data_IF_109861656428
#
_entry.id   IF_109861656428
#
_cell.length_a   1.000
_cell.length_b   1.000
_cell.length_c   1.000
_cell.angle_alpha   90.00
_cell.angle_beta   90.00
_cell.angle_gamma   90.00
#
_symmetry.space_group_name_H-M   'P 1'
#
loop_
_entity.id
_entity.type
_entity.pdbx_description
1 polymer ?
#
# COMPACT_ATOMS: atom_id res chain seq x y z
N UNK A 1 -9.13 2.01 -6.03
CA UNK A 1 -7.47 2.05 -6.83
C UNK A 1 -6.82 1.66 -5.83
N UNK A 2 -5.26 1.13 -6.60
CA UNK A 2 -4.64 0.96 -6.12
C UNK A 2 -3.31 1.34 -5.66
N UNK A 3 -2.39 1.90 -5.08
CA UNK A 3 -1.47 2.48 -4.65
C UNK A 3 0.20 1.24 -4.11
N UNK A 4 0.94 1.43 -4.40
CA UNK A 4 2.73 1.41 -4.04
C UNK A 4 3.17 2.36 -3.70
N UNK A 5 3.79 2.86 -2.37
CA UNK A 5 3.99 3.85 -1.95
C UNK A 5 5.15 3.71 -1.17
N UNK A 6 6.77 4.08 -1.34
CA UNK A 6 7.56 4.08 -0.55
C UNK A 6 8.30 5.05 -0.18
N UNK A 7 8.88 4.71 1.49
CA UNK A 7 9.25 5.82 2.61
C UNK A 7 7.89 5.66 3.30
N UNK A 8 8.51 6.39 4.59
CA UNK A 8 7.48 6.09 5.71
C UNK A 8 6.76 7.70 5.67
N UNK A 9 7.32 9.00 5.69
CA UNK A 9 7.10 10.52 5.20
C UNK A 9 6.18 10.07 3.98
N UNK A 10 7.00 9.86 2.74
CA UNK A 10 6.11 9.80 2.00
C UNK A 10 4.72 8.76 2.09
N UNK A 11 4.68 7.99 2.54
CA UNK A 11 3.57 7.41 2.93
C UNK A 11 2.08 7.41 3.90
N UNK A 12 2.99 8.83 4.91
CA UNK A 12 1.99 9.02 5.29
C UNK A 12 1.27 10.52 4.78
N UNK A 13 2.30 11.42 3.60
CA UNK A 13 1.65 12.07 2.89
C UNK A 13 0.79 11.71 1.87
N UNK A 14 0.87 10.35 1.06
CA UNK A 14 0.17 9.93 0.33
C UNK A 14 -1.42 9.67 0.99
N UNK A 15 -1.50 8.67 2.46
CA UNK A 15 -2.23 8.48 3.06
C UNK A 15 -3.27 9.49 3.58
N UNK A 16 -2.47 10.36 3.78
CA UNK A 16 -3.09 12.02 4.41
C UNK A 16 -4.05 12.59 2.84
N UNK A 17 -3.39 12.59 2.03
CA UNK A 17 -3.86 13.53 0.66
C UNK A 17 -5.23 12.26 0.15
N UNK A 18 -5.05 11.43 -0.02
CA UNK A 18 -6.09 10.03 0.05
C UNK A 18 -7.49 10.40 1.15
N UNK A 19 -7.41 10.97 2.06
CA UNK A 19 -7.92 10.72 3.47
C UNK A 19 -8.32 9.57 3.81
N UNK A 20 -7.35 9.10 4.18
CA UNK A 20 -7.60 7.62 4.56
C UNK A 20 -7.27 8.01 6.26
N UNK A 21 -8.18 6.99 6.93
CA UNK A 21 -8.17 7.75 8.46
C UNK A 21 -8.61 5.86 9.53
N UNK A 22 -7.99 4.72 8.42
CA UNK A 22 -8.09 3.45 8.91
C UNK A 22 -7.84 2.46 7.75
N UNK A 23 -7.04 1.56 8.12
CA UNK A 23 -6.74 0.62 6.97
C UNK A 23 -6.55 -0.82 7.53
N UNK A 24 -7.21 -1.65 6.90
CA UNK A 24 -7.62 -3.14 7.02
C UNK A 24 -5.87 -3.66 6.54
N UNK A 25 -5.26 -4.55 7.82
CA UNK A 25 -4.24 -5.35 7.12
C UNK A 25 -4.29 -6.77 6.87
N UNK A 26 -3.50 -6.72 5.44
CA UNK A 26 -4.17 -8.30 4.61
C UNK A 26 -2.24 -8.96 5.01
N UNK A 27 -2.62 -9.93 3.36
CA UNK A 27 -1.42 -10.46 3.73
C UNK A 27 -0.49 -9.79 3.22
N UNK A 28 0.75 -10.33 3.73
CA UNK A 28 2.27 -10.04 3.70
C UNK A 28 2.69 -10.28 2.25
N UNK A 29 3.19 -8.67 1.31
CA UNK A 29 3.64 -8.70 -0.08
C UNK A 29 5.65 -9.36 -0.20
N UNK A 30 6.04 -8.99 1.38
CA UNK A 30 7.34 -9.05 1.70
C UNK A 30 7.32 -8.63 2.95
N UNK A 31 8.41 -9.06 3.99
CA UNK A 31 8.98 -9.20 5.38
C UNK A 31 8.20 -7.91 6.00
N UNK A 32 7.48 -7.75 6.58
CA UNK A 32 7.43 -6.32 7.03
C UNK A 32 6.59 -5.23 6.28
N UNK A 33 5.87 -5.75 4.99
CA UNK A 33 5.49 -4.89 4.16
C UNK A 33 3.79 -5.88 3.44
N UNK A 34 2.63 -5.30 4.27
CA UNK A 34 1.97 -5.82 4.13
C UNK A 34 0.50 -5.44 2.74
N UNK A 35 -0.07 -5.89 2.20
CA UNK A 35 -1.66 -5.51 1.91
C UNK A 35 -1.98 -4.63 2.64
N UNK A 36 -2.81 -3.52 2.46
CA UNK A 36 -3.54 -3.23 3.03
C UNK A 36 -4.90 -2.23 2.41
N UNK A 37 -6.10 -2.53 2.89
CA UNK A 37 -7.16 -2.00 2.03
C UNK A 37 -7.87 -0.81 3.09
N UNK A 38 -8.76 -0.10 2.05
CA UNK A 38 -9.30 1.33 2.86
C UNK A 38 -10.38 1.79 2.29
N UNK A 39 -11.39 2.18 2.46
CA UNK A 39 -12.70 2.74 2.04
C UNK A 39 -12.02 4.36 2.42
N UNK A 40 -12.14 5.27 1.09
CA UNK A 40 -12.18 6.51 1.47
C UNK A 40 -12.96 7.16 0.30
N UNK A 41 -13.51 8.71 0.78
CA UNK A 41 -14.11 8.75 -0.15
C UNK A 41 -15.05 8.41 -1.12
N UNK A 42 -16.01 7.24 -0.16
CA UNK A 42 -16.49 6.47 -1.61
C UNK A 42 -15.84 5.26 -2.10
N UNK A 43 -14.36 5.29 -2.85
CA UNK A 43 -13.75 4.73 -2.98
C UNK A 43 -12.72 3.54 -2.21
N UNK A 44 -13.12 2.53 -2.55
CA UNK A 44 -12.00 1.50 -2.32
C UNK A 44 -10.84 1.69 -2.85
N UNK A 45 -9.87 1.37 -1.73
CA UNK A 45 -8.38 1.65 -2.29
C UNK A 45 -7.63 0.41 -1.44
N UNK A 46 -6.72 -0.24 -2.75
CA UNK A 46 -5.26 -1.02 -2.04
C UNK A 46 -4.29 -0.09 -1.86
N UNK A 47 -3.56 -0.39 -0.17
CA UNK A 47 -2.52 -0.23 -0.68
C UNK A 47 -1.28 -0.59 0.25
N UNK A 48 0.26 -0.44 -0.51
CA UNK A 48 1.28 -1.16 -0.11
C UNK A 48 2.57 0.04 0.22
N UNK A 49 2.76 0.54 1.42
CA UNK A 49 3.02 0.98 2.39
C UNK A 49 4.32 0.64 2.72
N UNK A 50 5.74 0.63 1.91
CA UNK A 50 6.89 -0.17 2.42
C UNK A 50 7.96 1.27 3.22
N UNK A 51 8.51 0.16 3.95
CA UNK A 51 10.07 1.37 4.42
C UNK A 51 10.72 1.53 3.15
N UNK A 52 11.43 2.68 3.29
CA UNK A 52 12.74 3.15 2.23
C UNK A 52 13.62 1.91 1.38
N UNK A 53 14.17 1.10 3.12
CA UNK A 53 14.45 -0.03 2.74
C UNK A 53 14.19 -1.26 2.56
N UNK A 54 13.11 -1.38 2.57
CA UNK A 54 12.40 -3.10 2.50
C UNK A 54 11.87 -2.82 1.20
N UNK A 55 11.88 -4.74 0.79
CA UNK A 55 11.60 -5.49 -0.39
C UNK A 55 12.99 -5.43 -1.21
N UNK A 56 12.59 -6.35 -2.38
CA UNK A 56 13.86 -6.75 -3.41
C UNK A 56 13.89 -5.42 -4.52
N UNK A 57 14.65 -5.31 -5.42
CA UNK A 57 14.97 -4.56 -6.24
C UNK A 57 13.29 -4.76 -7.59
N UNK A 58 12.62 -6.13 -7.02
CA UNK A 58 11.24 -6.42 -8.24
C UNK A 58 10.19 -5.44 -7.37
N UNK A 59 10.11 -5.85 -5.86
CA UNK A 59 9.45 -5.13 -4.88
C UNK A 59 8.22 -4.77 -6.06
N UNK A 60 8.51 -3.15 -6.27
CA UNK A 60 7.06 -2.69 -7.00
C UNK A 60 6.13 -3.54 -7.92
N UNK A 61 6.96 -4.74 -9.13
CA UNK A 61 6.70 -5.40 -10.23
C UNK A 61 5.68 -6.32 -9.48
N UNK A 62 6.01 -6.70 -8.50
CA UNK A 62 5.65 -7.95 -7.28
C UNK A 62 4.62 -7.45 -6.55
N UNK A 63 4.28 -6.20 -6.16
CA UNK A 63 3.32 -5.95 -5.55
C UNK A 63 1.99 -5.48 -6.42
N UNK A 64 2.68 -4.77 -7.62
CA UNK A 64 1.16 -4.27 -8.68
C UNK A 64 1.36 -5.72 -9.53
N UNK A 65 1.11 -6.48 -9.33
CA UNK A 65 0.62 -7.99 -9.84
C UNK A 65 -0.07 -8.83 -9.04
N UNK A 66 0.71 -8.81 -7.74
CA UNK A 66 -0.03 -9.84 -6.76
C UNK A 66 -1.21 -8.99 -6.30
N UNK A 67 -1.77 -8.12 -6.98
CA UNK A 67 -2.72 -7.50 -6.31
C UNK A 67 -4.38 -7.46 -7.35
N UNK A 68 -5.09 -9.18 -6.96
CA UNK A 68 -6.37 -9.14 -7.60
C UNK A 68 -7.31 -7.65 -7.60
N UNK A 69 -8.06 -7.58 -8.38
CA UNK A 69 -9.06 -6.27 -8.46
C UNK A 69 -10.34 -7.19 -7.59
N UNK A 70 -10.79 -6.02 -6.73
CA UNK A 70 -11.97 -6.33 -6.24
C UNK A 70 -12.79 -6.26 -7.33
#
# INVERSE_FOLDING_TARGET
>A
RRFVVAGGETSGAVTQALGVTQLNVGQEIAPGVPWCTCDSADIYNTLALKSGNFGDDGFFATALRELKPA
#
